data_IF_377515735062
#
_entry.id   IF_377515735062
#
_cell.length_a   1.000
_cell.length_b   1.000
_cell.length_c   1.000
_cell.angle_alpha   90.00
_cell.angle_beta   90.00
_cell.angle_gamma   90.00
#
_symmetry.space_group_name_H-M   'P 1'
#
loop_
_entity.id
_entity.type
_entity.pdbx_description
1 polymer ?
#
# COMPACT_ATOMS: atom_id res chain seq x y z
N UNK A 1 -5.98 21.98 -12.73
CA UNK A 1 -5.77 22.17 -12.44
C UNK A 1 -5.57 22.04 -11.26
N UNK A 2 -5.46 21.71 -11.59
CA UNK A 2 -5.30 21.39 -10.58
C UNK A 2 -5.34 21.47 -9.70
N UNK A 3 -5.81 21.56 -8.83
CA UNK A 3 -5.55 21.33 -7.98
C UNK A 3 -4.92 20.52 -6.89
N UNK A 4 -4.42 20.75 -6.53
CA UNK A 4 -3.87 19.81 -6.34
C UNK A 4 -4.05 19.96 -4.88
N UNK A 5 -5.31 20.47 -4.14
CA UNK A 5 -5.00 20.63 -2.94
C UNK A 5 -5.18 19.05 -2.43
N UNK A 6 -6.12 18.74 -1.82
CA UNK A 6 -6.46 17.84 -0.91
C UNK A 6 -7.11 16.82 -1.97
N UNK A 7 -6.65 15.35 -1.87
CA UNK A 7 -7.00 14.54 -2.99
C UNK A 7 -8.20 13.97 -2.01
N UNK A 8 -8.94 13.28 -3.29
CA UNK A 8 -10.31 13.02 -2.85
C UNK A 8 -10.18 11.87 -2.05
N UNK A 9 -11.46 12.09 -0.87
CA UNK A 9 -11.18 10.44 -0.14
C UNK A 9 -11.86 9.50 -0.71
N UNK A 10 -11.59 8.41 -0.73
CA UNK A 10 -11.66 7.25 -1.29
C UNK A 10 -12.99 6.86 -1.17
N UNK A 11 -13.57 6.22 -1.56
CA UNK A 11 -15.15 5.54 -1.83
C UNK A 11 -14.90 4.63 -0.34
N UNK A 12 -16.24 3.98 0.36
CA UNK A 12 -16.20 2.92 1.30
C UNK A 12 -16.02 1.87 0.49
N UNK A 13 -15.52 0.69 1.06
CA UNK A 13 -15.38 -0.72 0.09
C UNK A 13 -17.31 -0.86 0.22
N UNK A 14 -17.93 -0.55 0.54
CA UNK A 14 -19.46 -1.01 0.68
C UNK A 14 -20.13 0.08 -0.77
N UNK A 15 -19.37 0.92 -0.97
CA UNK A 15 -19.82 1.96 -2.25
C UNK A 15 -18.91 1.92 -3.83
N UNK A 16 -17.65 1.19 -3.41
CA UNK A 16 -16.56 1.61 -4.45
C UNK A 16 -17.30 0.61 -6.13
N UNK A 17 -17.09 1.09 -7.06
CA UNK A 17 -17.12 0.16 -7.83
C UNK A 17 -16.30 -0.88 -8.63
N UNK A 18 -17.23 -1.53 -8.96
CA UNK A 18 -16.46 -3.10 -8.90
C UNK A 18 -15.69 -2.35 -10.07
N UNK A 19 -14.19 -3.53 -10.30
CA UNK A 19 -13.93 -3.55 -11.55
C UNK A 19 -14.92 -4.45 -12.68
N UNK A 20 -15.04 -3.86 -13.90
CA UNK A 20 -16.14 -3.98 -14.65
C UNK A 20 -15.04 -4.19 -15.98
N UNK A 21 -15.86 -4.40 -16.93
CA UNK A 21 -15.64 -4.90 -18.88
C UNK A 21 -14.64 -3.26 -18.93
N UNK A 22 -15.20 -2.70 -18.79
CA UNK A 22 -15.09 -1.06 -18.95
C UNK A 22 -13.57 -0.66 -18.75
N UNK A 23 -13.40 -2.08 -17.67
CA UNK A 23 -11.87 -1.29 -17.13
C UNK A 23 -10.79 -2.53 -17.81
N UNK A 24 -10.90 -2.95 -18.43
CA UNK A 24 -10.11 -3.50 -19.23
C UNK A 24 -8.68 -3.00 -20.01
N UNK A 25 -9.56 -2.08 -21.20
CA UNK A 25 -8.44 -1.55 -21.79
C UNK A 25 -7.64 -0.62 -20.53
N UNK A 26 -7.78 -0.06 -19.23
CA UNK A 26 -7.17 0.61 -18.62
C UNK A 26 -5.81 -0.25 -17.99
N UNK A 27 -6.53 -1.16 -17.25
CA UNK A 27 -5.72 -2.49 -17.39
C UNK A 27 -4.32 -3.16 -18.55
N UNK A 28 -4.93 -3.30 -19.30
CA UNK A 28 -4.30 -3.51 -20.45
C UNK A 28 -2.82 -2.75 -20.45
N UNK A 29 -3.03 -1.69 -20.40
CA UNK A 29 -2.36 -0.28 -20.90
C UNK A 29 -1.48 -0.21 -20.02
N UNK A 30 -2.03 -0.16 -18.23
CA UNK A 30 -1.18 -0.31 -17.36
C UNK A 30 -0.35 -1.53 -17.73
N UNK A 31 -0.52 -2.74 -18.12
CA UNK A 31 0.40 -3.98 -18.31
C UNK A 31 1.43 -3.94 -18.94
N UNK A 32 0.86 -3.01 -20.06
CA UNK A 32 1.95 -3.06 -20.99
C UNK A 32 3.35 -1.62 -20.79
N UNK A 33 2.60 -0.93 -20.08
CA UNK A 33 3.41 0.25 -19.59
C UNK A 33 4.69 -0.66 -18.23
N UNK A 34 3.88 -1.54 -17.50
CA UNK A 34 5.16 -2.17 -16.62
C UNK A 34 5.58 -2.91 -17.17
N UNK A 35 5.35 -3.88 -18.09
CA UNK A 35 6.10 -4.79 -19.18
C UNK A 35 7.38 -3.80 -20.25
N UNK A 36 7.53 -2.56 -20.13
CA UNK A 36 8.11 -1.44 -21.16
C UNK A 36 8.76 -1.71 -20.35
N UNK A 37 8.22 -1.22 -18.38
CA UNK A 37 9.85 -0.73 -17.67
C UNK A 37 10.32 -2.08 -17.13
N UNK A 38 10.20 -3.71 -17.77
CA UNK A 38 10.66 -4.53 -16.80
C UNK A 38 9.87 -4.75 -15.59
N UNK A 39 8.63 -3.66 -14.96
CA UNK A 39 8.07 -4.11 -13.58
C UNK A 39 7.13 -4.73 -13.14
N UNK A 40 6.60 -6.19 -14.51
CA UNK A 40 5.81 -6.50 -14.10
C UNK A 40 5.60 -7.25 -13.31
N UNK A 41 6.75 -7.84 -12.68
CA UNK A 41 7.04 -8.58 -10.75
C UNK A 41 7.49 -7.57 -9.86
N UNK A 42 7.01 -6.56 -9.86
CA UNK A 42 7.29 -5.33 -9.36
C UNK A 42 6.02 -4.64 -9.10
N UNK A 43 5.38 -4.72 -9.42
CA UNK A 43 4.19 -4.00 -9.12
C UNK A 43 2.96 -4.36 -10.01
N UNK A 44 1.78 -4.00 -9.21
CA UNK A 44 0.57 -4.50 -9.51
C UNK A 44 -0.34 -3.16 -9.57
N UNK A 45 -1.87 -3.72 -9.64
CA UNK A 45 -2.86 -2.39 -9.41
C UNK A 45 -3.85 -3.23 -8.37
N UNK A 46 -4.15 -2.35 -7.52
CA UNK A 46 -5.08 -2.62 -6.22
C UNK A 46 -6.38 -1.49 -6.81
N UNK A 47 -7.71 -1.85 -6.70
CA UNK A 47 -8.92 -1.25 -6.61
C UNK A 47 -9.12 -0.07 -5.16
N UNK A 48 -8.69 0.69 -5.51
CA UNK A 48 -8.63 2.03 -4.15
C UNK A 48 -10.01 2.05 -3.68
N UNK A 49 -10.18 2.06 -2.07
CA UNK A 49 -11.42 1.72 -1.45
C UNK A 49 -10.61 1.88 0.16
N UNK A 50 -11.40 2.40 1.11
CA UNK A 50 -11.10 2.65 2.43
C UNK A 50 -12.05 1.43 3.38
N UNK A 51 -11.90 2.10 4.57
CA UNK A 51 -12.34 0.74 5.74
C UNK A 51 -12.76 2.07 6.56
N UNK A 52 -12.21 2.73 6.12
CA UNK A 52 -12.50 4.17 7.80
C UNK A 52 -11.86 5.30 6.95
N UNK A 53 -11.54 6.33 8.06
CA UNK A 53 -11.02 7.91 7.29
C UNK A 53 -9.15 7.98 7.68
N UNK A 54 -8.64 8.24 7.53
CA UNK A 54 -7.52 8.42 7.41
C UNK A 54 -7.10 9.91 7.74
N UNK A 55 -6.31 10.34 8.96
CA UNK A 55 -5.93 12.15 8.68
C UNK A 55 -5.45 12.13 7.44
N UNK A 56 -4.75 13.58 7.30
CA UNK A 56 -4.12 13.33 6.34
C UNK A 56 -2.66 13.30 6.53
N UNK A 57 -1.92 13.44 8.10
CA UNK A 57 -0.60 12.93 8.19
C UNK A 57 -0.95 11.20 8.65
N UNK A 58 -1.59 10.53 8.58
CA UNK A 58 -1.56 8.72 8.83
C UNK A 58 -1.54 8.34 7.78
N UNK A 59 -0.53 7.16 7.72
CA UNK A 59 -0.61 6.06 6.73
C UNK A 59 -1.13 5.24 7.22
N UNK A 60 -1.00 3.82 6.53
CA UNK A 60 -1.38 2.54 7.08
C UNK A 60 -0.27 1.78 7.31
N UNK A 61 -0.19 1.30 8.36
CA UNK A 61 0.99 0.22 8.45
C UNK A 61 0.77 -0.91 8.73
N UNK A 62 1.45 -1.64 8.07
CA UNK A 62 0.96 -3.40 7.95
C UNK A 62 1.91 -4.04 8.66
N UNK A 63 1.37 -4.73 9.29
CA UNK A 63 2.45 -5.90 10.43
C UNK A 63 1.63 -7.33 10.20
N UNK A 64 2.24 -8.52 10.15
CA UNK A 64 2.11 -9.79 9.98
C UNK A 64 2.36 -10.34 11.03
N UNK A 65 1.89 -11.43 11.12
CA UNK A 65 1.62 -12.38 12.17
C UNK A 65 1.89 -13.88 11.29
N UNK A 66 3.32 -14.00 11.13
CA UNK A 66 3.75 -14.91 10.13
C UNK A 66 3.26 -16.22 10.43
N UNK A 67 3.15 -17.14 11.59
CA UNK A 67 2.69 -17.95 12.16
C UNK A 67 1.06 -18.28 11.64
N UNK A 68 0.47 -17.54 12.49
CA UNK A 68 -1.01 -17.44 12.22
C UNK A 68 -1.69 -17.00 10.79
N UNK A 69 -0.53 -16.79 9.71
CA UNK A 69 -0.90 -15.90 8.05
C UNK A 69 -1.95 -14.85 8.45
N UNK A 70 -1.57 -14.15 9.00
CA UNK A 70 -2.23 -12.71 9.57
C UNK A 70 -2.12 -11.47 9.35
N UNK A 71 -2.57 -10.36 8.75
CA UNK A 71 -2.06 -9.45 8.08
C UNK A 71 -2.79 -8.49 8.99
N UNK A 72 -2.32 -7.46 9.22
CA UNK A 72 -3.13 -6.48 10.31
C UNK A 72 -2.67 -5.14 9.18
N UNK A 73 -3.47 -4.17 9.26
CA UNK A 73 -3.14 -2.59 9.11
C UNK A 73 -3.85 -1.51 9.91
N UNK A 74 -3.19 -0.68 10.67
CA UNK A 74 -3.60 0.19 11.25
C UNK A 74 -2.97 1.46 11.09
N UNK A 75 -3.91 2.95 11.33
CA UNK A 75 -3.63 3.79 10.85
C UNK A 75 -2.26 4.25 12.11
N UNK A 76 -1.41 5.14 11.27
CA UNK A 76 -0.52 5.75 12.18
C UNK A 76 -0.05 6.93 11.69
N UNK A 77 0.64 8.31 12.69
CA UNK A 77 1.23 9.26 12.09
C UNK A 77 2.55 8.98 11.31
N UNK A 78 2.47 9.40 10.38
CA UNK A 78 3.81 8.70 9.39
C UNK A 78 4.60 9.30 9.69
N UNK A 79 5.15 10.46 10.22
CA UNK A 79 6.47 10.81 11.09
C UNK A 79 6.94 10.08 12.55
N UNK A 80 5.47 9.13 12.77
CA UNK A 80 5.99 8.13 14.02
C UNK A 80 6.10 6.70 13.17
N UNK A 81 5.56 6.40 12.25
CA UNK A 81 6.10 5.16 11.45
C UNK A 81 7.22 4.63 11.77
N UNK A 82 7.55 3.40 12.06
CA UNK A 82 9.00 3.23 12.48
C UNK A 82 9.35 2.63 10.48
N UNK A 83 10.70 2.77 10.24
CA UNK A 83 11.16 2.02 9.13
C UNK A 83 10.97 1.00 8.54
N UNK A 84 10.35 1.11 7.66
CA UNK A 84 9.60 0.44 6.61
C UNK A 84 9.62 0.13 5.11
N UNK A 85 9.10 -0.42 4.45
CA UNK A 85 9.09 -0.44 3.15
C UNK A 85 7.56 -0.13 2.45
N UNK A 86 7.86 1.14 1.98
CA UNK A 86 6.47 1.72 1.51
C UNK A 86 6.27 0.82 0.24
N UNK A 87 4.87 0.41 0.55
CA UNK A 87 4.39 -0.80 -0.90
C UNK A 87 3.21 -0.19 -1.37
N UNK A 88 2.54 1.36 -1.39
CA UNK A 88 1.33 1.51 -1.72
C UNK A 88 1.39 2.77 -1.69
N UNK A 89 0.76 3.09 -3.05
CA UNK A 89 0.79 4.76 -3.22
C UNK A 89 0.02 4.89 -4.38
N UNK A 90 -0.96 5.96 -3.95
CA UNK A 90 -1.90 6.86 -4.90
C UNK A 90 -1.39 7.75 -5.96
N UNK A 91 -1.93 7.48 -6.88
CA UNK A 91 -0.98 8.47 -8.28
C UNK A 91 -1.95 9.35 -8.18
N UNK A 92 -3.00 9.64 -7.86
CA UNK A 92 -3.90 11.05 -8.13
C UNK A 92 -2.60 11.81 -7.41
N UNK A 93 -2.07 11.61 -6.09
CA UNK A 93 -2.02 12.75 -5.07
C UNK A 93 0.15 12.21 -5.90
N UNK A 94 0.56 11.61 -7.08
CA UNK A 94 1.74 11.15 -7.05
C UNK A 94 2.20 12.57 -7.43
N UNK A 95 3.20 13.44 -6.59
CA UNK A 95 3.75 14.01 -6.97
C UNK A 95 5.60 14.07 -6.71
N UNK A 96 6.42 14.10 -7.25
CA UNK A 96 7.92 13.42 -6.57
C UNK A 96 7.90 12.31 -5.90
N UNK A 97 6.95 11.16 -6.44
CA UNK A 97 7.52 9.88 -5.46
C UNK A 97 7.04 10.33 -3.85
N UNK A 98 6.04 10.84 -3.92
CA UNK A 98 6.10 11.07 -2.29
C UNK A 98 5.02 10.66 -1.74
N UNK A 99 3.79 10.23 -2.05
CA UNK A 99 2.63 9.77 -1.48
C UNK A 99 2.44 8.24 -1.04
N UNK A 100 2.89 7.77 -0.07
CA UNK A 100 2.87 6.41 0.24
C UNK A 100 1.58 6.27 1.02
N UNK A 101 0.98 5.38 0.43
CA UNK A 101 -0.39 5.43 1.30
C UNK A 101 -0.18 3.72 2.29
N UNK A 102 0.30 3.09 2.29
CA UNK A 102 0.92 1.89 3.21
C UNK A 102 2.40 1.72 3.27
N UNK A 103 2.24 1.40 4.26
CA UNK A 103 4.35 0.98 4.68
C UNK A 103 4.45 -0.23 5.40
N UNK A 104 5.03 -1.54 4.68
CA UNK A 104 5.08 -2.64 5.35
C UNK A 104 5.91 -2.47 6.54
N UNK A 105 5.57 -2.79 7.44
CA UNK A 105 6.41 -2.78 8.51
C UNK A 105 7.82 -3.57 8.40
N UNK A 106 9.04 -3.18 8.56
CA UNK A 106 9.90 -3.75 8.53
C UNK A 106 10.92 -3.41 10.55
N UNK A 107 9.87 -4.50 11.19
CA UNK A 107 10.05 -3.82 12.82
C UNK A 107 10.37 -4.98 12.91
N UNK A 108 10.60 -5.14 14.39
CA UNK A 108 11.52 -5.94 15.31
C UNK A 108 10.39 -6.19 16.43
N UNK A 109 10.32 -7.27 17.14
CA UNK A 109 9.19 -7.88 18.15
C UNK A 109 10.21 -7.57 19.22
N UNK A 110 9.49 -8.03 20.57
CA UNK A 110 9.62 -7.14 21.61
C UNK A 110 11.07 -7.50 22.06
N UNK A 111 11.79 -8.30 21.50
CA UNK A 111 13.13 -9.14 21.65
C UNK A 111 14.10 -8.30 20.98
N UNK A 112 13.81 -7.21 19.56
CA UNK A 112 14.40 -6.72 19.12
C UNK A 112 15.01 -7.35 17.83
N UNK A 113 14.17 -8.35 17.25
CA UNK A 113 14.77 -9.55 16.14
C UNK A 113 13.41 -8.79 15.48
N UNK A 114 13.98 -9.04 14.23
CA UNK A 114 13.09 -8.46 13.34
C UNK A 114 12.25 -9.62 12.87
N UNK A 115 11.42 -9.42 12.39
CA UNK A 115 10.52 -10.88 11.83
C UNK A 115 10.03 -10.23 10.90
N UNK A 116 10.01 -9.06 9.94
CA UNK A 116 9.37 -8.70 9.07
C UNK A 116 10.23 -8.21 7.99
N UNK A 117 10.91 -9.14 7.02
CA UNK A 117 11.77 -9.17 6.03
C UNK A 117 11.61 -8.89 4.40
N UNK A 118 12.49 -8.31 4.12
CA UNK A 118 11.84 -7.02 3.01
C UNK A 118 11.14 -8.57 1.74
N UNK A 119 11.39 -9.63 1.50
CA UNK A 119 10.64 -9.88 1.08
C UNK A 119 8.80 -10.60 1.46
N UNK A 120 8.55 -10.20 2.33
CA UNK A 120 7.38 -10.31 3.40
C UNK A 120 7.25 -11.83 3.40
N UNK A 121 7.62 -12.83 3.03
CA UNK A 121 7.43 -13.61 3.34
C UNK A 121 8.49 -14.87 4.30
N UNK A 122 9.76 -14.75 4.72
CA UNK A 122 10.37 -14.77 5.54
C UNK A 122 9.98 -15.68 6.55
N UNK A 123 9.52 -17.10 6.62
CA UNK A 123 8.75 -16.92 7.83
C UNK A 123 10.25 -17.87 8.85
N UNK A 124 11.34 -17.55 8.44
CA UNK A 124 12.09 -17.98 9.35
C UNK A 124 12.72 -16.74 10.03
N UNK A 125 12.43 -15.68 9.58
CA UNK A 125 13.27 -14.63 10.35
C UNK A 125 11.77 -14.08 11.49
N UNK A 126 10.33 -15.05 11.19
CA UNK A 126 9.39 -14.85 11.98
C UNK A 126 10.12 -14.98 13.29
N UNK A 127 9.49 -14.16 14.53
CA UNK A 127 9.91 -14.94 15.81
C UNK A 127 9.11 -16.17 16.38
#
# INVERSE_FOLDING_TARGET
>A
MADNTMPQPLPSIEDVKEFGPEDVACVEEIRDVLRRHGALQRFGITLLHRHFDLASNEVLVESVDVEHRVISQVPRKASSARAGIETSWRLDMFTELQHCETICEVGCDYDGVAYHSKDHVNADTAP
#
